data_IF_327845271164
#
_entry.id   IF_327845271164
#
_cell.length_a   1.000
_cell.length_b   1.000
_cell.length_c   1.000
_cell.angle_alpha   90.00
_cell.angle_beta   90.00
_cell.angle_gamma   90.00
#
_symmetry.space_group_name_H-M   'P 1'
#
loop_
_entity.id
_entity.type
_entity.pdbx_description
1 polymer ?
#
# COMPACT_ATOMS: atom_id res chain seq x y z
N UNK A 1 11.81 1.11 -2.11
CA UNK A 1 10.80 1.56 -1.84
C UNK A 1 10.09 2.23 -3.01
N UNK A 2 8.91 1.58 -3.22
CA UNK A 2 7.79 2.13 -4.27
C UNK A 2 6.64 3.04 -3.16
N UNK A 3 6.18 4.15 -3.83
CA UNK A 3 5.46 5.14 -3.28
C UNK A 3 4.83 5.60 -4.40
N UNK A 4 2.68 5.49 -4.28
CA UNK A 4 2.05 5.91 -5.39
C UNK A 4 0.73 6.83 -4.30
N UNK A 5 0.85 8.33 -4.60
CA UNK A 5 0.20 9.31 -4.35
C UNK A 5 -1.49 8.85 -4.81
N UNK A 6 -2.58 9.05 -4.05
CA UNK A 6 -3.76 8.61 -4.57
C UNK A 6 -4.67 9.78 -4.03
N UNK A 7 -5.09 10.40 -4.99
CA UNK A 7 -6.03 11.81 -4.27
C UNK A 7 -7.71 11.41 -4.99
N UNK A 8 -8.46 11.65 -4.39
CA UNK A 8 -9.71 11.16 -4.18
C UNK A 8 -11.02 12.81 -3.84
N UNK A 9 -11.52 13.00 -5.19
CA UNK A 9 -11.70 14.50 -5.05
C UNK A 9 -13.35 14.66 -4.69
N UNK A 10 -14.33 15.34 -4.29
CA UNK A 10 -15.39 14.94 -4.26
C UNK A 10 -16.20 16.43 -5.45
N UNK A 11 -16.32 15.67 -6.30
CA UNK A 11 -17.26 16.26 -7.68
C UNK A 11 -18.64 16.42 -7.66
N UNK A 12 -19.43 16.35 -6.59
CA UNK A 12 -20.60 16.02 -5.99
C UNK A 12 -21.77 17.54 -6.53
N UNK A 13 -21.17 18.56 -6.05
CA UNK A 13 -21.43 19.82 -5.97
C UNK A 13 -22.25 20.03 -4.61
N UNK A 14 -21.64 19.11 -3.41
CA UNK A 14 -22.33 19.40 -2.38
C UNK A 14 -21.55 20.40 -1.78
N UNK A 15 -22.06 20.94 -0.55
CA UNK A 15 -21.42 22.12 0.19
C UNK A 15 -21.53 21.64 1.96
N UNK A 16 -21.99 20.27 2.29
CA UNK A 16 -21.60 20.41 3.32
C UNK A 16 -21.82 18.30 3.64
N UNK A 17 -20.84 18.09 5.14
CA UNK A 17 -20.96 16.36 5.13
C UNK A 17 -19.67 15.93 4.03
N UNK A 18 -19.39 14.36 4.49
CA UNK A 18 -18.40 14.13 4.22
C UNK A 18 -18.41 12.91 3.43
N UNK A 19 -17.61 12.03 2.29
CA UNK A 19 -17.86 11.02 1.92
C UNK A 19 -16.60 9.39 2.49
N UNK A 20 -16.86 8.76 3.00
CA UNK A 20 -16.27 7.67 2.75
C UNK A 20 -16.02 6.68 1.54
N UNK A 21 -14.60 6.65 1.05
CA UNK A 21 -14.19 6.10 -0.11
C UNK A 21 -13.07 5.29 0.41
N UNK A 22 -13.41 3.58 0.03
CA UNK A 22 -12.76 3.11 0.52
C UNK A 22 -11.58 2.22 -1.05
N UNK A 23 -10.27 2.41 -0.65
CA UNK A 23 -9.12 2.67 -1.78
C UNK A 23 -9.23 0.63 -0.93
N UNK A 24 -9.06 0.08 -2.34
CA UNK A 24 -8.89 -1.29 -2.12
C UNK A 24 -7.72 -1.84 -3.39
N UNK A 25 -6.58 -2.29 -2.53
CA UNK A 25 -5.52 -3.07 -3.47
C UNK A 25 -5.06 -3.99 -2.86
N UNK A 26 -5.44 -4.69 -4.20
CA UNK A 26 -4.67 -6.38 -4.19
C UNK A 26 -3.52 -6.75 -4.47
N UNK A 27 -2.81 -7.88 -4.01
CA UNK A 27 -1.63 -8.20 -4.64
C UNK A 27 -0.90 -9.66 -4.35
N UNK A 28 -0.75 -10.02 -5.70
CA UNK A 28 -0.66 -11.51 -5.92
C UNK A 28 1.15 -11.29 -6.60
N UNK A 29 1.73 -12.04 -5.30
CA UNK A 29 3.42 -12.05 -5.45
C UNK A 29 3.80 -13.67 -5.73
N UNK A 30 4.41 -13.72 -6.90
CA UNK A 30 5.39 -14.83 -7.22
C UNK A 30 6.66 -14.46 -6.83
N UNK A 31 7.28 -14.59 -5.52
CA UNK A 31 8.34 -14.72 -5.27
C UNK A 31 9.58 -15.13 -5.72
N UNK A 32 9.37 -16.11 -6.37
CA UNK A 32 10.37 -16.93 -7.31
C UNK A 32 9.87 -17.65 -8.71
N UNK A 33 8.95 -16.81 -8.76
CA UNK A 33 8.53 -17.40 -10.30
C UNK A 33 7.62 -18.64 -10.13
N UNK A 34 6.90 -19.21 -8.95
CA UNK A 34 6.32 -20.32 -8.39
C UNK A 34 5.42 -19.46 -7.50
N UNK A 35 4.35 -19.86 -7.54
CA UNK A 35 3.49 -19.91 -6.60
C UNK A 35 3.25 -20.29 -5.33
N UNK A 36 4.03 -21.32 -5.34
CA UNK A 36 3.99 -22.41 -3.95
C UNK A 36 4.57 -21.94 -2.86
N UNK A 37 4.66 -21.94 -2.11
CA UNK A 37 6.08 -22.05 -0.59
C UNK A 37 6.03 -20.63 -0.25
N UNK A 38 5.09 -19.69 -0.81
CA UNK A 38 5.44 -18.19 -0.47
C UNK A 38 4.44 -18.06 0.95
N UNK A 39 4.70 -17.30 1.88
CA UNK A 39 3.84 -16.87 3.37
C UNK A 39 3.21 -15.12 2.55
N UNK A 40 2.02 -14.86 3.12
CA UNK A 40 1.46 -13.49 2.96
C UNK A 40 1.19 -13.54 4.64
N UNK A 41 1.00 -12.25 5.11
CA UNK A 41 0.60 -11.92 6.50
C UNK A 41 0.63 -10.60 6.80
N UNK A 42 -0.69 -10.35 7.66
CA UNK A 42 -0.43 -9.41 8.87
C UNK A 42 0.64 -9.00 9.71
N UNK A 43 1.30 -7.82 9.71
CA UNK A 43 2.43 -7.11 10.28
C UNK A 43 1.86 -6.18 11.19
N UNK A 44 1.33 -6.38 12.87
CA UNK A 44 0.64 -5.24 13.23
C UNK A 44 1.77 -4.38 13.74
N UNK A 45 3.31 -4.50 14.11
CA UNK A 45 4.23 -3.15 14.14
C UNK A 45 3.93 -2.35 13.04
N UNK A 46 4.11 -3.24 11.35
CA UNK A 46 4.58 -2.33 10.48
C UNK A 46 2.79 -1.61 10.26
N UNK A 47 2.25 -2.29 10.45
CA UNK A 47 1.00 -1.91 9.95
C UNK A 47 0.92 -2.38 8.55
N UNK A 48 1.22 -3.57 8.16
CA UNK A 48 1.27 -3.45 6.76
C UNK A 48 0.96 -5.14 6.34
N UNK A 49 0.95 -5.10 4.93
CA UNK A 49 0.84 -6.99 4.43
C UNK A 49 1.94 -7.28 4.31
N UNK A 50 2.67 -8.41 4.50
CA UNK A 50 3.82 -9.01 4.66
C UNK A 50 3.93 -9.95 3.47
N UNK A 51 4.39 -10.25 2.17
CA UNK A 51 4.98 -11.39 1.68
C UNK A 51 6.29 -11.36 1.60
N UNK A 52 6.67 -13.14 1.79
CA UNK A 52 8.15 -13.44 1.86
C UNK A 52 8.24 -14.95 1.45
N UNK A 53 9.41 -15.17 1.05
CA UNK A 53 9.89 -16.24 0.68
C UNK A 53 11.76 -16.32 0.99
N UNK A 54 11.77 -17.27 2.02
CA UNK A 54 13.47 -17.32 2.35
C UNK A 54 13.78 -15.88 2.52
N UNK A 55 15.07 -15.22 1.85
CA UNK A 55 15.54 -13.86 1.88
C UNK A 55 14.95 -12.89 1.22
N UNK A 56 13.84 -13.10 0.72
CA UNK A 56 12.99 -11.70 -0.08
C UNK A 56 11.14 -11.92 0.48
N UNK A 57 11.24 -10.53 0.78
CA UNK A 57 10.28 -9.58 1.61
C UNK A 57 9.66 -8.31 0.89
N UNK A 58 8.60 -8.18 0.83
CA UNK A 58 7.86 -7.33 0.25
C UNK A 58 6.50 -6.65 1.44
N UNK A 59 6.77 -5.54 1.79
CA UNK A 59 5.35 -4.98 2.61
C UNK A 59 4.68 -3.65 1.73
N UNK A 60 3.37 -4.30 1.93
CA UNK A 60 2.47 -3.31 1.42
C UNK A 60 1.53 -2.45 2.52
N UNK A 61 1.40 -1.39 2.39
CA UNK A 61 0.89 -0.44 3.41
C UNK A 61 0.28 1.02 2.90
N UNK A 62 -0.61 1.60 3.31
CA UNK A 62 -1.20 2.71 2.61
C UNK A 62 -0.36 3.64 4.48
N UNK A 63 -0.43 4.74 3.47
CA UNK A 63 -0.26 6.46 4.39
C UNK A 63 -1.19 6.86 4.52
N UNK A 64 -1.75 7.70 5.31
CA UNK A 64 -2.84 8.47 5.33
C UNK A 64 -2.12 10.47 5.28
N UNK A 65 -2.48 11.12 4.86
CA UNK A 65 -2.22 12.95 5.00
C UNK A 65 -3.02 12.53 6.07
N UNK A 66 -1.96 13.29 7.00
CA UNK A 66 -2.52 13.81 8.80
C UNK A 66 -2.91 15.76 8.25
N UNK A 67 -3.72 15.94 8.59
CA UNK A 67 -4.41 17.28 8.59
C UNK A 67 -3.36 18.17 8.78
N UNK A 68 -2.27 18.18 9.76
CA UNK A 68 -1.36 18.51 9.78
C UNK A 68 -0.65 18.77 8.94
N UNK A 69 -0.18 18.02 7.70
CA UNK A 69 1.31 17.96 7.20
C UNK A 69 2.08 17.04 7.97
N UNK A 70 1.45 16.22 9.14
CA UNK A 70 2.60 15.33 9.17
C UNK A 70 2.15 13.94 8.79
N UNK A 71 3.83 13.09 8.48
CA UNK A 71 3.31 11.64 7.48
C UNK A 71 2.42 10.58 8.83
N UNK A 72 1.33 10.53 8.68
CA UNK A 72 0.31 9.60 9.01
C UNK A 72 0.69 8.19 9.12
N UNK A 73 0.88 7.58 9.75
CA UNK A 73 1.69 6.07 10.00
C UNK A 73 0.88 5.57 9.54
N UNK A 74 1.26 4.45 9.00
CA UNK A 74 0.50 3.34 8.24
C UNK A 74 -1.05 3.12 8.83
N UNK A 75 -1.73 3.10 7.85
CA UNK A 75 -3.15 3.00 7.85
C UNK A 75 -4.32 2.08 6.70
N UNK A 76 -3.62 0.46 7.23
CA UNK A 76 -4.54 -0.19 6.45
C UNK A 76 -5.56 -0.39 7.67
N UNK A 77 -7.08 -0.25 7.14
CA UNK A 77 -8.41 -0.17 7.68
C UNK A 77 -8.87 -1.69 7.84
N UNK A 78 -8.81 -2.58 6.41
CA UNK A 78 -9.04 -3.55 6.79
C UNK A 78 -8.16 -4.59 6.05
N UNK A 79 -8.17 -5.79 6.13
CA UNK A 79 -7.13 -6.68 5.18
C UNK A 79 -7.53 -8.17 5.05
N UNK A 80 -6.94 -9.32 4.53
CA UNK A 80 -7.46 -10.45 4.25
C UNK A 80 -5.44 -11.13 3.66
N UNK A 81 -5.48 -11.82 4.14
CA UNK A 81 -4.81 -13.09 3.04
C UNK A 81 -5.48 -14.40 3.18
N UNK A 82 -5.03 -14.71 1.40
CA UNK A 82 -5.74 -15.82 0.65
C UNK A 82 -5.03 -16.82 -0.15
N UNK A 83 -5.49 -17.69 -0.82
CA UNK A 83 -4.90 -18.29 -1.85
C UNK A 83 -5.19 -17.68 -3.11
N UNK A 84 -4.65 -17.80 -3.73
CA UNK A 84 -4.87 -17.58 -5.29
C UNK A 84 -4.47 -18.56 -6.34
N UNK A 85 -5.36 -18.97 -7.23
CA UNK A 85 -5.09 -19.34 -8.47
C UNK A 85 -4.60 -21.40 -7.75
N UNK A 86 -4.69 -21.53 -7.04
CA UNK A 86 -4.59 -22.73 -6.61
C UNK A 86 -6.00 -23.52 -6.13
N UNK A 87 -6.10 -24.87 -7.00
CA UNK A 87 -7.35 -25.88 -6.52
C UNK A 87 -8.64 -25.30 -6.78
N UNK A 88 -8.83 -23.99 -7.45
CA UNK A 88 -10.06 -23.26 -7.61
C UNK A 88 -10.52 -21.99 -6.72
N UNK A 89 -8.95 -21.89 -5.65
CA UNK A 89 -9.28 -20.57 -5.12
C UNK A 89 -9.21 -19.21 -5.87
N UNK A 90 -10.02 -18.61 -6.21
CA UNK A 90 -10.34 -17.12 -7.10
C UNK A 90 -9.42 -16.17 -6.22
N UNK A 91 -8.57 -16.18 -4.99
CA UNK A 91 -8.16 -15.06 -4.33
C UNK A 91 -9.01 -14.28 -3.15
N UNK A 92 -8.18 -13.16 -2.59
CA UNK A 92 -8.73 -12.06 -1.84
C UNK A 92 -9.66 -11.43 -2.52
N UNK A 93 -9.15 -10.61 -3.61
CA UNK A 93 -9.68 -9.85 -4.02
C UNK A 93 -11.54 -9.69 -4.24
N UNK A 94 -11.73 -11.40 -3.91
CA UNK A 94 -13.29 -11.26 -4.02
C UNK A 94 -14.21 -11.12 -3.03
N UNK A 95 -13.05 -11.03 -1.65
CA UNK A 95 -13.75 -10.66 -0.20
C UNK A 95 -14.05 -9.63 0.07
N UNK A 96 -13.09 -8.66 -1.23
CA UNK A 96 -13.49 -7.13 -1.45
C UNK A 96 -14.53 -6.82 -1.85
N UNK A 97 -15.42 -7.66 -2.57
CA UNK A 97 -16.74 -6.71 -3.55
C UNK A 97 -17.75 -6.61 -2.58
N UNK A 98 -17.94 -6.98 -1.37
CA UNK A 98 -19.08 -6.59 -0.58
C UNK A 98 -18.42 -5.55 0.46
N UNK A 99 -17.38 -4.56 -0.49
CA UNK A 99 -16.43 -3.71 0.39
C UNK A 99 -15.79 -3.83 1.84
N UNK A 100 -15.48 -5.39 2.66
CA UNK A 100 -15.47 -5.95 3.69
C UNK A 100 -14.19 -7.15 3.54
N UNK A 101 -13.05 -6.65 4.31
CA UNK A 101 -12.37 -7.51 4.18
C UNK A 101 -12.41 -8.75 5.83
N UNK A 102 -12.03 -9.64 5.35
CA UNK A 102 -12.61 -10.93 6.88
C UNK A 102 -11.02 -10.97 8.01
N UNK A 103 -9.89 -10.27 7.52
CA UNK A 103 -8.84 -9.98 8.46
C UNK A 103 -8.11 -11.59 8.95
N UNK A 104 -8.18 -12.34 7.58
CA UNK A 104 -7.30 -13.47 7.88
C UNK A 104 -6.09 -13.07 8.16
N UNK A 105 -5.15 -13.21 9.03
CA UNK A 105 -4.38 -12.64 8.77
C UNK A 105 -2.69 -13.29 8.89
N UNK A 106 -3.00 -14.66 8.24
CA UNK A 106 -1.55 -15.21 7.34
C UNK A 106 -2.92 -16.65 6.68
N UNK A 107 -1.57 -16.70 5.25
CA UNK A 107 -1.84 -18.00 4.65
C UNK A 107 -0.63 -18.05 4.00
N UNK A 108 -0.38 -19.52 4.09
CA UNK A 108 0.90 -20.16 3.26
C UNK A 108 0.28 -21.12 1.76
N UNK A 109 1.35 -20.71 1.06
CA UNK A 109 1.68 -21.44 -0.46
C UNK A 109 1.62 -20.76 -1.06
N UNK A 110 0.08 -21.00 -2.18
CA UNK A 110 0.06 -19.98 -2.99
C UNK A 110 -0.93 -18.44 -2.31
N UNK A 111 -0.29 -17.77 -2.31
CA UNK A 111 -1.11 -16.67 -1.53
C UNK A 111 -1.01 -15.39 -2.38
N UNK A 112 -2.45 -14.67 -2.13
CA UNK A 112 -2.32 -13.55 -2.08
C UNK A 112 -2.73 -12.37 -0.78
N UNK A 113 -3.31 -11.20 -0.85
CA UNK A 113 -3.49 -10.41 -0.28
C UNK A 113 -4.37 -9.03 -0.55
N UNK A 114 -5.73 -8.96 -0.14
CA UNK A 114 -6.02 -7.71 -0.08
C UNK A 114 -6.10 -6.75 1.25
N UNK A 115 -6.06 -5.32 0.79
CA UNK A 115 -5.90 -4.48 2.03
C UNK A 115 -6.83 -3.30 1.69
N UNK A 116 -7.41 -2.68 2.55
CA UNK A 116 -8.26 -1.22 2.65
C UNK A 116 -7.49 -0.41 3.34
N UNK A 117 -7.87 1.05 2.81
CA UNK A 117 -7.46 1.84 3.69
C UNK A 117 -9.24 3.03 3.50
N UNK A 118 -9.42 3.59 3.95
CA UNK A 118 -10.57 4.47 4.56
C UNK A 118 -10.74 6.00 4.41
N UNK A 119 -10.61 6.52 3.45
CA UNK A 119 -10.59 7.57 3.16
C UNK A 119 -11.91 8.95 3.21
N UNK A 120 -11.71 10.10 4.30
CA UNK A 120 -12.90 10.42 4.24
C UNK A 120 -12.57 11.65 3.82
N UNK A 121 -13.25 11.90 2.91
CA UNK A 121 -13.26 12.82 1.19
C UNK A 121 -14.72 14.14 2.22
N UNK A 122 -14.03 15.80 2.42
CA UNK A 122 -15.10 16.23 2.46
C UNK A 122 -15.62 16.59 1.38
N UNK A 123 -17.11 17.55 1.47
CA UNK A 123 -18.33 17.66 0.64
C UNK A 123 -17.09 19.06 0.02
N UNK A 124 -16.70 18.82 -1.52
CA UNK A 124 -16.81 19.91 -2.16
C UNK A 124 -14.97 19.83 -2.12
N UNK A 125 -14.24 18.99 -1.09
CA UNK A 125 -12.96 19.03 -1.23
C UNK A 125 -12.18 17.98 -1.80
N UNK A 126 -10.73 17.57 -1.18
CA UNK A 126 -10.16 16.36 -1.51
C UNK A 126 -9.24 16.03 0.02
N UNK A 127 -9.04 14.33 -0.37
CA UNK A 127 -8.75 13.61 0.30
C UNK A 127 -7.06 13.09 -0.24
N UNK A 128 -6.42 12.79 0.44
CA UNK A 128 -4.88 11.99 -0.07
C UNK A 128 -4.70 10.88 0.78
N UNK A 129 -4.37 9.42 0.04
CA UNK A 129 -3.26 8.94 0.91
C UNK A 129 -2.19 8.20 0.03
N UNK A 130 -1.26 7.50 0.78
CA UNK A 130 -0.21 7.10 -0.16
C UNK A 130 0.00 5.56 -0.39
N UNK A 131 -0.09 4.63 -1.32
CA UNK A 131 -0.17 3.06 -0.97
C UNK A 131 1.65 2.97 -1.41
N UNK A 132 2.78 1.73 -0.40
CA UNK A 132 3.34 1.99 -0.38
C UNK A 132 3.91 0.82 -0.63
N UNK A 133 5.26 -0.09 -1.56
CA UNK A 133 5.34 -1.30 -1.34
C UNK A 133 7.17 -0.83 -1.09
N UNK A 134 7.42 -1.83 -0.18
CA UNK A 134 9.06 -1.71 0.21
C UNK A 134 9.51 -3.07 0.15
N UNK A 135 10.55 -2.99 -0.46
CA UNK A 135 11.32 -4.59 -0.45
C UNK A 135 12.29 -4.87 0.58
N UNK A 136 12.98 -6.11 1.39
CA UNK A 136 14.16 -5.94 1.82
C UNK A 136 14.47 -7.96 2.03
N UNK A 137 15.63 -7.70 2.35
CA UNK A 137 15.59 -9.44 2.51
C UNK A 137 15.53 -9.85 3.55
N UNK A 138 14.86 -9.23 4.61
CA UNK A 138 14.67 -9.67 6.08
C UNK A 138 13.63 -9.03 6.54
N UNK A 139 12.54 -8.91 7.93
CA UNK A 139 11.76 -8.13 8.40
C UNK A 139 12.83 -6.98 9.09
N UNK A 140 13.80 -7.26 9.26
CA UNK A 140 14.26 -6.27 10.30
C UNK A 140 15.08 -5.02 9.05
N UNK A 141 14.70 -5.10 7.63
CA UNK A 141 15.27 -4.49 6.54
C UNK A 141 13.45 -3.90 6.46
N UNK A 142 12.62 -4.24 6.59
CA UNK A 142 11.27 -3.47 6.53
C UNK A 142 11.24 -2.74 7.59
N UNK A 143 11.55 -3.16 8.73
CA UNK A 143 11.51 -2.19 10.01
C UNK A 143 12.42 -0.49 9.60
N UNK A 144 13.03 -0.86 9.50
CA UNK A 144 14.62 0.14 8.79
C UNK A 144 13.91 1.23 8.33
N UNK A 145 13.18 0.45 6.81
CA UNK A 145 13.32 1.48 5.43
C UNK A 145 11.38 1.96 5.92
N UNK A 146 10.93 1.43 6.72
CA UNK A 146 8.90 1.78 7.13
C UNK A 146 9.72 3.40 8.22
N UNK A 147 10.78 2.68 9.44
CA UNK A 147 11.15 4.06 9.87
C UNK A 147 11.64 5.00 9.29
N UNK A 148 12.57 4.78 8.59
CA UNK A 148 13.25 5.90 7.22
C UNK A 148 11.95 6.94 6.69
N UNK A 149 10.97 5.88 5.98
CA UNK A 149 9.61 6.51 4.73
C UNK A 149 9.02 7.74 5.95
N UNK A 150 8.87 6.83 7.80
CA UNK A 150 7.79 7.66 8.48
C UNK A 150 8.91 9.40 9.08
N UNK A 151 9.93 8.85 8.92
CA UNK A 151 10.79 10.02 9.02
C UNK A 151 11.00 10.78 7.61
N UNK A 152 10.87 10.52 6.92
CA UNK A 152 11.27 11.78 5.36
C UNK A 152 9.88 11.85 4.61
N UNK A 153 8.65 11.14 4.88
CA UNK A 153 7.58 11.41 4.62
C UNK A 153 7.08 10.37 3.23
N UNK A 154 5.83 10.29 2.97
CA UNK A 154 5.68 9.30 1.51
C UNK A 154 5.76 10.55 0.55
N UNK A 155 5.24 12.21 0.75
CA UNK A 155 5.50 13.35 0.08
C UNK A 155 6.96 13.27 -0.33
N UNK A 156 7.52 13.29 0.62
CA UNK A 156 9.21 14.21 0.52
C UNK A 156 10.22 12.61 -0.63
N UNK A 157 9.28 11.60 -0.61
CA UNK A 157 10.22 10.75 -1.42
C UNK A 157 9.66 11.52 -2.80
N UNK A 158 8.15 11.35 -2.87
CA UNK A 158 7.86 12.24 -4.25
C UNK A 158 8.79 12.95 -4.76
N UNK A 159 9.02 14.01 -4.01
CA UNK A 159 9.18 15.37 -4.44
C UNK A 159 10.70 14.91 -4.25
N UNK A 160 11.38 14.34 -4.15
CA UNK A 160 13.00 13.95 -4.06
C UNK A 160 12.98 13.44 -5.27
N UNK A 161 12.43 12.69 -5.26
CA UNK A 161 12.44 11.45 -6.92
C UNK A 161 12.14 12.53 -8.02
N UNK A 162 11.25 13.33 -8.19
CA UNK A 162 10.90 14.27 -9.13
C UNK A 162 11.99 15.50 -8.95
N UNK A 163 12.88 15.92 -8.32
CA UNK A 163 13.62 16.64 -8.09
C UNK A 163 14.72 15.97 -9.00
N UNK A 164 15.53 14.63 -8.40
CA UNK A 164 16.48 14.03 -9.13
C UNK A 164 16.08 13.93 -10.80
N UNK A 165 15.05 13.29 -11.17
CA UNK A 165 14.44 13.18 -12.72
C UNK A 165 14.54 14.45 -13.42
N UNK A 166 14.02 15.57 -12.41
CA UNK A 166 14.04 16.89 -13.12
C UNK A 166 15.66 17.27 -13.75
N UNK A 167 16.68 16.87 -12.64
CA UNK A 167 17.85 17.44 -12.45
C UNK A 167 18.43 16.16 -14.14
N UNK A 168 18.20 15.36 -13.79
CA UNK A 168 18.65 14.28 -15.01
C UNK A 168 18.26 14.44 -16.62
N UNK A 169 17.00 14.77 -16.82
CA UNK A 169 15.83 15.49 -17.86
C UNK A 169 16.74 16.97 -18.08
N UNK A 170 17.02 18.09 -17.00
CA UNK A 170 17.70 19.40 -17.18
C UNK A 170 19.19 19.29 -17.89
N UNK A 171 19.82 18.35 -17.31
CA UNK A 171 21.60 18.13 -17.59
C UNK A 171 21.54 17.24 -19.20
N UNK A 172 20.45 16.63 -20.14
CA UNK A 172 20.69 16.59 -21.26
C UNK A 172 20.06 17.48 -22.25
N UNK A 173 20.96 18.75 -22.41
CA UNK A 173 20.93 19.51 -23.34
C UNK A 173 21.76 18.82 -24.67
N UNK A 174 20.75 18.21 -25.72
CA UNK A 174 21.27 17.67 -26.94
C UNK A 174 21.67 18.43 -27.65
N UNK A 175 22.67 19.27 -27.75
CA UNK A 175 22.64 20.48 -29.18
C UNK A 175 22.68 20.05 -30.12
#
# INVERSE_FOLDING_TARGET
>A
IYVRRITAKDLSGRTDGTRLVRLIHHQDFSMFGTKVGDTAYFDPELNALVHYRAKRYLSATFYGAAADGQPSLAAITEYATGTSGFQGAEGTWRDAEDGHLQGNAITQGAVDSTMSHHLTVPAGGEATAYMTLIAGQSRQDLLTLHAWLSEHSPQGVLDRTSSYCRLWLGGTNLH
#
